data_IF_437545221983
#
_entry.id   IF_437545221983
#
_cell.length_a   1.000
_cell.length_b   1.000
_cell.length_c   1.000
_cell.angle_alpha   90.00
_cell.angle_beta   90.00
_cell.angle_gamma   90.00
#
_symmetry.space_group_name_H-M   'P 1'
#
loop_
_entity.id
_entity.type
_entity.pdbx_description
1 polymer ?
#
# COMPACT_ATOMS: atom_id res chain seq x y z
N UNK A 1 -6.52 -3.47 56.78
CA UNK A 1 -7.19 -3.18 55.36
C UNK A 1 -6.19 -3.01 54.32
N UNK A 2 -4.80 -2.45 54.98
CA UNK A 2 -3.71 -2.43 53.93
C UNK A 2 -3.13 -3.43 52.77
N UNK A 3 -3.34 -4.32 53.02
CA UNK A 3 -3.00 -5.88 52.21
C UNK A 3 -4.21 -5.65 50.97
N UNK A 4 -5.22 -5.61 51.05
CA UNK A 4 -6.05 -5.56 50.05
C UNK A 4 -6.10 -4.60 49.11
N UNK A 5 -5.36 -3.72 49.51
CA UNK A 5 -5.10 -2.34 48.54
C UNK A 5 -3.96 -2.68 47.52
N UNK A 6 -3.43 -3.74 48.08
CA UNK A 6 -1.47 -3.53 47.21
C UNK A 6 -2.48 -5.06 46.07
N UNK A 7 -3.10 -5.84 46.70
CA UNK A 7 -3.77 -7.01 45.53
C UNK A 7 -4.22 -6.26 44.53
N UNK A 8 -5.19 -5.48 44.46
CA UNK A 8 -6.10 -4.67 43.62
C UNK A 8 -5.25 -3.77 42.27
N UNK A 9 -3.77 -3.89 42.97
CA UNK A 9 -3.09 -2.56 42.60
C UNK A 9 -2.10 -3.76 41.38
N UNK A 10 -2.06 -5.07 41.62
CA UNK A 10 -0.61 -5.89 41.38
C UNK A 10 -1.82 -6.43 40.36
N UNK A 11 -3.14 -6.46 40.30
CA UNK A 11 -4.30 -7.32 39.39
C UNK A 11 -4.48 -6.10 38.05
N UNK A 12 -3.88 -4.94 38.65
CA UNK A 12 -4.35 -3.71 37.18
C UNK A 12 -3.35 -4.07 36.56
N UNK A 13 -1.33 -4.75 36.51
CA UNK A 13 -0.49 -4.64 35.83
C UNK A 13 -0.25 -5.95 35.63
N UNK A 14 -1.36 -6.71 35.63
CA UNK A 14 -1.61 -7.80 34.24
C UNK A 14 -2.43 -7.95 33.29
N UNK A 15 -3.25 -6.72 33.13
CA UNK A 15 -4.42 -6.74 32.07
C UNK A 15 -3.73 -5.85 31.02
N UNK A 16 -2.06 -5.36 30.78
CA UNK A 16 -1.74 -4.80 29.86
C UNK A 16 -1.11 -6.39 29.29
N UNK A 17 -2.24 -6.93 28.35
CA UNK A 17 -2.12 -7.44 27.42
C UNK A 17 -1.80 -6.92 26.09
N UNK A 18 -0.38 -6.28 25.75
CA UNK A 18 -0.45 -5.27 24.55
C UNK A 18 -0.31 -6.39 23.66
N UNK A 19 -1.64 -6.02 22.59
CA UNK A 19 -1.88 -7.50 21.69
C UNK A 19 -0.25 -7.25 20.48
N UNK A 20 0.72 -8.25 20.84
CA UNK A 20 1.91 -8.02 19.52
C UNK A 20 1.47 -7.64 18.18
N UNK A 21 1.05 -7.13 17.79
CA UNK A 21 0.04 -6.38 15.87
C UNK A 21 1.61 -6.43 15.39
N UNK A 22 2.14 -7.57 14.86
CA UNK A 22 2.73 -7.22 13.98
C UNK A 22 2.58 -6.71 12.38
N UNK A 23 1.24 -6.25 12.16
CA UNK A 23 0.86 -6.21 10.59
C UNK A 23 0.85 -5.03 10.61
N UNK A 24 0.96 -3.88 11.94
CA UNK A 24 1.79 -2.32 11.82
C UNK A 24 2.35 -2.27 11.02
N UNK A 25 3.37 -3.30 11.41
CA UNK A 25 5.05 -3.36 10.45
C UNK A 25 4.74 -3.30 8.83
N UNK A 26 3.52 -3.35 8.13
CA UNK A 26 3.54 -3.21 6.76
C UNK A 26 2.90 -1.97 6.03
N UNK A 27 2.42 -1.14 7.35
CA UNK A 27 2.19 0.08 7.15
C UNK A 27 3.45 0.55 6.13
N UNK A 28 3.67 0.78 5.18
CA UNK A 28 4.61 0.88 4.02
C UNK A 28 4.28 1.61 2.29
N UNK A 29 5.35 1.92 1.93
CA UNK A 29 5.50 1.88 0.58
C UNK A 29 6.58 0.93 -0.04
N UNK A 30 6.24 -0.05 -0.62
CA UNK A 30 7.23 -1.26 -0.87
C UNK A 30 7.40 -1.44 -2.22
N UNK A 31 8.41 -1.60 -2.67
CA UNK A 31 8.68 -2.59 -3.76
C UNK A 31 8.72 -3.83 -4.07
N UNK A 32 7.70 -4.71 -4.88
CA UNK A 32 7.53 -6.00 -5.16
C UNK A 32 8.61 -6.54 -5.78
N UNK A 33 9.34 -7.77 -5.30
CA UNK A 33 10.68 -8.43 -5.94
C UNK A 33 10.33 -9.64 -7.15
N UNK A 34 10.45 -9.52 -7.65
CA UNK A 34 10.39 -11.33 -8.57
C UNK A 34 10.03 -10.71 -9.89
N UNK A 35 9.96 -9.48 -10.66
CA UNK A 35 9.92 -9.05 -11.90
C UNK A 35 10.77 -8.07 -11.97
N UNK A 36 12.02 -8.37 -13.11
CA UNK A 36 13.01 -7.52 -13.53
C UNK A 36 12.21 -6.70 -14.62
N UNK A 37 11.63 -6.81 -15.84
CA UNK A 37 10.79 -6.00 -16.47
C UNK A 37 9.55 -5.55 -16.37
N UNK A 38 9.33 -6.08 -15.11
CA UNK A 38 8.28 -4.97 -14.30
C UNK A 38 8.61 -4.48 -13.58
N UNK A 39 8.48 -3.14 -13.48
CA UNK A 39 8.34 -2.23 -12.08
C UNK A 39 7.24 -2.06 -11.08
N UNK A 40 6.99 -2.96 -9.85
CA UNK A 40 6.15 -2.61 -9.30
C UNK A 40 5.96 -2.30 -7.73
N UNK A 41 5.00 -1.38 -7.31
CA UNK A 41 4.71 -0.69 -5.98
C UNK A 41 3.46 -0.94 -5.25
N UNK A 42 3.55 -1.75 -4.19
CA UNK A 42 2.31 -1.83 -3.10
C UNK A 42 2.75 -1.00 -2.06
N UNK A 43 1.44 0.28 -1.98
CA UNK A 43 1.27 1.19 -1.14
C UNK A 43 0.48 0.48 0.30
N UNK A 44 0.83 0.45 1.47
CA UNK A 44 -0.29 -0.01 2.68
C UNK A 44 -0.53 0.54 3.17
N UNK A 45 -1.60 0.84 3.66
CA UNK A 45 -2.03 1.79 4.92
C UNK A 45 -3.08 0.83 5.68
N UNK A 46 -3.33 1.23 6.46
CA UNK A 46 -4.49 0.49 8.44
C UNK A 46 -5.61 0.21 7.69
N UNK A 47 -6.54 0.96 6.62
CA UNK A 47 -7.58 0.59 6.01
C UNK A 47 -7.55 0.04 4.35
N UNK A 48 -6.66 0.71 3.34
CA UNK A 48 -6.07 0.21 2.08
C UNK A 48 -4.56 -0.25 2.03
N UNK A 49 -5.01 -1.43 0.32
CA UNK A 49 -3.62 -1.34 -0.24
C UNK A 49 -3.62 -0.80 -1.48
N UNK A 50 -2.74 -0.27 -1.90
CA UNK A 50 -2.74 0.30 -3.28
C UNK A 50 -1.31 -0.70 -4.12
N UNK A 51 -1.59 -0.31 -5.22
CA UNK A 51 -0.92 -1.51 -6.22
C UNK A 51 -0.75 -0.70 -7.42
N UNK A 52 0.76 -0.22 -7.62
CA UNK A 52 0.61 0.23 -9.48
C UNK A 52 2.00 -1.04 -9.89
N UNK A 53 1.48 -0.54 -11.10
CA UNK A 53 2.46 -1.58 -11.80
C UNK A 53 3.07 -0.46 -13.00
N UNK A 54 4.15 -0.98 -13.87
CA UNK A 54 4.82 -0.26 -14.69
C UNK A 54 4.03 -0.91 -16.17
N UNK A 55 3.39 -2.31 -15.89
CA UNK A 55 2.98 -2.57 -17.41
C UNK A 55 1.66 -2.11 -17.61
N UNK A 56 0.83 -1.32 -16.39
CA UNK A 56 -0.47 -0.53 -16.80
C UNK A 56 -0.38 0.25 -15.63
N UNK A 57 -0.38 1.67 -15.49
CA UNK A 57 -0.47 2.61 -14.45
C UNK A 57 -1.67 3.10 -14.34
N UNK A 58 -2.04 2.21 -14.00
CA UNK A 58 -3.67 1.92 -13.40
C UNK A 58 -3.06 1.67 -11.63
N UNK A 59 -4.32 2.42 -10.90
CA UNK A 59 -3.62 2.95 -9.49
C UNK A 59 -5.17 1.96 -8.68
N UNK A 60 -4.66 1.12 -8.41
CA UNK A 60 -5.77 0.01 -7.70
C UNK A 60 -6.14 0.27 -6.30
N UNK A 61 -7.38 1.02 -6.08
CA UNK A 61 -7.35 0.64 -4.32
C UNK A 61 -7.82 0.03 -3.96
N UNK A 62 -7.67 -1.08 -3.12
CA UNK A 62 -8.37 -2.27 -2.16
C UNK A 62 -9.07 -1.52 -1.03
N UNK A 63 -9.69 -2.36 -0.01
CA UNK A 63 -9.91 -2.23 1.19
C UNK A 63 -9.59 -3.44 1.78
N UNK A 64 -8.76 -3.42 3.00
CA UNK A 64 -7.46 -3.73 3.54
C UNK A 64 -7.57 -4.24 4.86
N UNK A 65 -7.47 -5.21 5.35
CA UNK A 65 -7.69 -5.49 7.16
C UNK A 65 -5.99 -5.56 7.79
N UNK A 66 -5.53 -4.88 8.90
CA UNK A 66 -4.33 -5.39 8.85
C UNK A 66 -4.72 -6.36 10.49
N UNK A 67 -4.75 -6.93 10.87
CA UNK A 67 -4.38 -8.47 11.75
C UNK A 67 -3.21 -8.94 12.19
N UNK A 68 -2.74 -9.07 13.44
CA UNK A 68 -1.95 -9.39 14.39
C UNK A 68 -0.54 -9.69 13.05
N UNK A 69 -0.50 -10.79 12.09
CA UNK A 69 0.68 -11.33 11.51
C UNK A 69 0.52 -10.74 10.01
N UNK A 70 -1.25 -10.83 9.58
CA UNK A 70 -1.45 -10.78 8.42
C UNK A 70 -2.09 -9.37 8.28
N UNK A 71 -2.22 -9.39 6.42
CA UNK A 71 -3.22 -8.51 5.82
C UNK A 71 -3.94 -9.39 4.88
N UNK A 72 -5.17 -8.75 5.01
CA UNK A 72 -6.23 -9.52 4.11
C UNK A 72 -7.14 -8.03 3.02
N UNK A 73 -6.99 -9.01 2.11
CA UNK A 73 -7.33 -7.84 1.04
C UNK A 73 -9.19 -8.43 0.68
N UNK A 74 -9.72 -7.57 0.44
CA UNK A 74 -11.07 -7.46 -0.59
C UNK A 74 -10.54 -7.96 -2.53
N UNK A 75 -10.87 -9.42 -2.71
CA UNK A 75 -10.76 -9.16 -4.21
C UNK A 75 -11.87 -9.92 -4.67
N UNK A 76 -12.50 -8.62 -5.35
CA UNK A 76 -13.82 -9.07 -6.38
C UNK A 76 -14.03 -10.01 -7.28
N UNK A 77 -12.31 -10.25 -7.36
CA UNK A 77 -13.06 -10.74 -8.97
C UNK A 77 -12.03 -12.23 -8.98
N UNK A 78 -12.10 -12.98 -7.53
CA UNK A 78 -11.54 -14.50 -7.48
C UNK A 78 -12.47 -15.04 -6.02
N UNK A 79 -12.41 -16.13 -6.11
CA UNK A 79 -13.06 -17.13 -5.13
C UNK A 79 -12.00 -17.99 -4.35
N UNK A 80 -11.49 -17.84 -3.11
CA UNK A 80 -12.93 -16.86 -2.12
C UNK A 80 -12.58 -15.46 -2.36
N UNK A 81 -13.16 -14.24 -2.29
CA UNK A 81 -13.28 -12.97 -2.78
C UNK A 81 -12.64 -12.18 -1.30
N UNK A 82 -12.05 -13.13 0.07
CA UNK A 82 -10.98 -12.36 0.58
C UNK A 82 -9.85 -13.41 0.49
N UNK A 83 -8.76 -12.94 0.69
CA UNK A 83 -7.54 -13.41 0.04
C UNK A 83 -6.35 -12.77 1.33
N UNK A 84 -5.45 -13.32 1.83
CA UNK A 84 -5.08 -13.10 2.61
C UNK A 84 -3.12 -13.50 2.61
N UNK A 85 -2.21 -12.49 2.97
CA UNK A 85 -0.86 -12.67 3.09
C UNK A 85 -0.32 -12.21 4.48
N UNK A 86 0.32 -13.00 5.00
CA UNK A 86 1.04 -13.53 6.09
C UNK A 86 2.40 -12.96 5.94
N UNK A 87 2.81 -12.35 7.20
CA UNK A 87 3.97 -12.20 7.24
C UNK A 87 4.86 -13.49 7.74
N UNK A 88 6.35 -13.46 7.06
CA UNK A 88 6.86 -14.29 7.10
C UNK A 88 8.36 -14.08 8.10
N UNK A 89 8.77 -13.10 7.43
CA UNK A 89 9.96 -12.27 7.46
C UNK A 89 9.90 -10.92 7.47
N UNK A 90 10.64 -10.44 8.52
CA UNK A 90 10.66 -8.41 8.45
C UNK A 90 11.69 -8.20 8.76
N UNK A 91 12.29 -7.06 8.63
CA UNK A 91 13.22 -5.88 8.66
C UNK A 91 13.11 -4.99 8.90
N UNK A 92 13.92 -3.77 8.96
CA UNK A 92 13.49 -2.51 8.49
C UNK A 92 13.71 -2.08 6.94
N UNK A 93 14.22 -2.90 5.89
CA UNK A 93 13.97 -2.47 4.35
C UNK A 93 13.62 -3.82 3.83
N UNK A 94 12.88 -4.73 4.41
CA UNK A 94 12.37 -5.84 3.91
C UNK A 94 11.17 -6.65 4.43
N UNK A 95 10.73 -7.09 3.18
CA UNK A 95 9.84 -7.66 3.81
C UNK A 95 9.20 -9.06 3.55
N UNK A 96 8.60 -10.44 3.73
CA UNK A 96 8.70 -11.32 3.09
C UNK A 96 7.32 -11.83 3.46
N UNK A 97 6.44 -12.11 2.75
CA UNK A 97 5.37 -12.18 2.56
C UNK A 97 4.74 -13.48 2.39
N UNK A 98 3.57 -14.47 2.87
CA UNK A 98 3.24 -15.99 2.08
C UNK A 98 1.78 -15.49 1.76
N UNK A 99 1.10 -15.24 0.87
CA UNK A 99 0.09 -15.60 0.06
C UNK A 99 -0.86 -16.81 0.28
N UNK A 100 -1.93 -16.94 1.34
CA UNK A 100 -2.26 -18.39 1.47
C UNK A 100 -3.02 -19.43 0.85
N UNK A 101 -4.05 -17.82 -0.35
CA UNK A 101 -4.59 -18.72 -0.98
C UNK A 101 -3.93 -19.54 -1.86
N UNK A 102 -3.06 -18.63 -2.67
CA UNK A 102 -1.85 -19.38 -3.80
C UNK A 102 -0.82 -20.21 -3.43
N UNK A 103 -0.25 -20.44 -2.02
CA UNK A 103 1.01 -20.58 -1.30
C UNK A 103 2.04 -20.02 -2.40
N UNK A 104 1.97 -18.64 -2.61
CA UNK A 104 3.10 -17.91 -2.84
C UNK A 104 3.63 -16.92 -1.82
N UNK A 105 5.11 -16.80 -2.50
CA UNK A 105 5.98 -16.22 -1.65
C UNK A 105 5.94 -14.85 -2.22
N UNK A 106 5.62 -13.72 -1.71
CA UNK A 106 6.36 -12.04 -1.85
C UNK A 106 7.05 -11.36 -1.64
N UNK A 107 7.84 -11.12 -1.82
CA UNK A 107 9.40 -10.19 -1.22
C UNK A 107 9.10 -8.90 -1.89
N UNK A 108 9.08 -7.87 -0.95
CA UNK A 108 8.72 -6.29 -0.62
C UNK A 108 10.11 -5.72 0.14
N UNK A 109 10.89 -5.12 -1.00
CA UNK A 109 11.87 -3.85 -0.24
C UNK A 109 11.36 -2.25 -0.16
N UNK A 110 11.64 -2.13 1.21
CA UNK A 110 11.23 -0.78 1.31
C UNK A 110 11.61 0.35 0.33
N UNK A 111 10.67 1.42 -0.06
CA UNK A 111 10.75 2.73 -0.60
C UNK A 111 11.09 3.72 0.44
N UNK A 112 9.84 3.87 1.03
CA UNK A 112 10.05 5.05 1.83
C UNK A 112 9.61 4.89 3.51
N UNK A 113 10.28 5.74 4.38
CA UNK A 113 9.62 5.64 5.62
C UNK A 113 8.40 6.70 6.06
N UNK A 114 8.45 7.41 5.22
CA UNK A 114 7.66 8.18 5.70
C UNK A 114 6.45 8.27 4.90
N UNK A 115 4.99 7.25 4.98
CA UNK A 115 4.02 7.47 4.63
C UNK A 115 3.00 8.70 4.39
N UNK A 116 2.79 9.40 3.21
CA UNK A 116 1.34 10.55 3.30
C UNK A 116 0.33 9.28 3.43
N UNK A 117 -0.60 9.24 4.47
CA UNK A 117 -1.88 8.76 4.15
C UNK A 117 -2.81 9.15 2.88
N UNK A 118 -3.33 8.20 2.68
CA UNK A 118 -4.46 8.43 1.68
C UNK A 118 -5.43 9.65 1.74
N UNK A 119 -5.01 10.61 1.71
CA UNK A 119 -5.51 12.36 1.44
C UNK A 119 -7.07 11.87 0.94
N UNK A 120 -7.79 11.85 1.57
CA UNK A 120 -9.59 11.11 1.34
C UNK A 120 -9.97 13.03 0.75
N UNK A 121 -9.63 13.83 1.55
CA UNK A 121 -9.65 14.97 1.24
C UNK A 121 -9.38 15.80 -0.21
N UNK A 122 -8.31 15.92 -0.63
CA UNK A 122 -7.46 16.31 -1.62
C UNK A 122 -7.17 14.61 -2.79
N UNK A 123 -8.41 14.10 -2.54
CA UNK A 123 -8.05 13.17 -3.46
C UNK A 123 -7.25 12.79 -4.54
N UNK A 124 -7.34 13.71 -5.83
CA UNK A 124 -7.38 13.97 -6.87
C UNK A 124 -5.37 14.35 -7.14
N UNK A 125 -5.24 15.49 -6.19
CA UNK A 125 -3.74 15.92 -6.45
C UNK A 125 -3.26 15.08 -5.13
N UNK A 126 -3.50 14.08 -4.99
CA UNK A 126 -2.84 12.77 -3.82
C UNK A 126 -2.53 12.13 -5.11
N UNK A 127 -3.55 11.61 -5.81
CA UNK A 127 -3.67 10.40 -6.60
C UNK A 127 -2.41 10.75 -7.90
N UNK A 128 -2.65 12.05 -8.34
CA UNK A 128 -1.44 12.74 -9.95
C UNK A 128 -0.28 12.88 -9.08
N UNK A 129 0.02 13.08 -7.62
CA UNK A 129 1.34 13.26 -6.98
C UNK A 129 1.87 11.74 -7.09
N UNK A 130 1.24 10.78 -6.39
CA UNK A 130 1.55 9.58 -6.16
C UNK A 130 1.45 8.63 -7.96
N UNK A 131 1.33 8.95 -8.80
CA UNK A 131 1.14 8.45 -9.88
C UNK A 131 3.14 8.89 -10.31
N UNK A 132 2.90 10.30 -9.76
CA UNK A 132 4.35 11.19 -11.02
C UNK A 132 5.60 10.48 -10.05
N UNK A 133 4.92 10.34 -8.79
CA UNK A 133 6.38 10.13 -8.07
C UNK A 133 6.94 8.35 -8.51
N UNK A 134 5.70 7.63 -8.31
CA UNK A 134 5.85 6.27 -8.77
C UNK A 134 6.56 6.06 -10.28
N UNK A 135 6.26 6.82 -10.99
CA UNK A 135 7.05 7.28 -12.86
C UNK A 135 8.44 7.37 -12.68
N UNK A 136 8.52 8.65 -11.74
CA UNK A 136 10.21 9.04 -11.77
C UNK A 136 11.07 7.69 -11.13
N UNK A 137 10.70 6.49 -10.41
CA UNK A 137 11.22 5.61 -9.20
C UNK A 137 11.31 4.46 -10.75
N UNK A 138 10.00 4.13 -11.29
CA UNK A 138 10.45 3.20 -12.32
C UNK A 138 11.34 3.55 -13.14
N UNK A 139 11.33 5.32 -13.86
CA UNK A 139 12.06 4.85 -15.12
C UNK A 139 13.88 5.21 -14.32
N UNK A 140 14.07 5.37 -12.81
CA UNK A 140 15.11 5.24 -12.46
C UNK A 140 15.93 3.68 -12.37
N UNK A 141 14.76 2.88 -12.13
CA UNK A 141 15.21 1.20 -11.44
C UNK A 141 15.31 0.54 -13.08
N UNK A 142 14.41 1.26 -14.39
CA UNK A 142 15.04 0.46 -15.77
C UNK A 142 15.97 0.94 -16.27
N UNK A 143 16.69 2.13 -16.02
CA UNK A 143 17.80 3.26 -16.32
C UNK A 143 19.15 2.50 -15.71
N UNK A 144 19.11 1.82 -14.44
CA UNK A 144 19.52 1.56 -13.20
C UNK A 144 20.03 0.31 -13.81
N UNK A 145 19.18 -0.51 -14.13
CA UNK A 145 19.14 -2.18 -15.03
C UNK A 145 19.65 -2.84 -16.26
N UNK A 146 19.37 -1.47 -17.32
CA UNK A 146 19.97 -1.43 -18.78
C UNK A 146 18.80 -2.15 -19.05
N UNK A 147 17.89 -1.96 -18.88
CA UNK A 147 16.61 -2.32 -19.27
C UNK A 147 15.45 -1.39 -20.65
N UNK A 148 15.39 -1.78 -21.24
CA UNK A 148 14.92 -1.42 -22.74
C UNK A 148 13.31 -0.73 -22.54
N UNK A 149 12.69 0.39 -21.83
CA UNK A 149 11.26 -0.24 -21.88
C UNK A 149 10.64 0.02 -23.60
N UNK A 150 10.01 -1.03 -23.79
CA UNK A 150 9.35 -0.26 -25.00
C UNK A 150 7.98 0.32 -24.89
N UNK A 151 8.22 1.61 -25.49
CA UNK A 151 7.43 2.74 -25.40
C UNK A 151 5.60 2.19 -25.19
N UNK A 152 5.33 2.63 -24.19
CA UNK A 152 3.75 1.88 -23.88
C UNK A 152 3.65 2.61 -22.19
N UNK A 153 4.81 3.34 -21.40
CA UNK A 153 4.53 4.25 -20.13
C UNK A 153 4.35 5.22 -20.92
N UNK A 154 2.88 5.48 -21.04
CA UNK A 154 2.74 7.04 -21.06
C UNK A 154 3.17 7.95 -20.22
N UNK A 155 4.48 8.36 -20.63
CA UNK A 155 5.50 9.26 -19.75
C UNK A 155 4.44 10.55 -19.77
N UNK A 156 3.41 10.43 -19.90
CA UNK A 156 2.31 11.86 -19.47
C UNK A 156 2.98 13.17 -19.04
N UNK A 157 2.83 13.84 -20.36
CA UNK A 157 3.38 15.24 -20.82
C UNK A 157 2.07 16.22 -19.34
N UNK A 158 2.99 16.54 -18.26
CA UNK A 158 1.86 17.00 -17.66
C UNK A 158 1.47 18.64 -18.69
N UNK A 159 0.42 18.61 -18.99
CA UNK A 159 0.09 19.45 -19.86
C UNK A 159 -0.67 20.80 -18.94
N UNK A 160 -0.49 21.57 -18.37
CA UNK A 160 -1.32 22.53 -17.90
C UNK A 160 -2.87 22.23 -17.90
N UNK A 161 -3.72 22.26 -16.95
CA UNK A 161 -5.10 22.22 -17.21
C UNK A 161 -5.98 23.48 -17.30
N UNK A 162 -6.40 22.94 -18.67
CA UNK A 162 -7.23 24.11 -19.52
C UNK A 162 -9.09 24.35 -18.40
N UNK A 163 -8.71 25.15 -17.52
CA UNK A 163 -10.27 25.17 -16.93
C UNK A 163 -11.52 25.21 -17.87
N UNK A 164 -11.81 24.20 -17.61
CA UNK A 164 -13.29 24.29 -18.47
C UNK A 164 -14.23 24.37 -18.04
N UNK A 165 -14.65 25.67 -18.46
CA UNK A 165 -15.74 26.71 -17.90
C UNK A 165 -16.87 26.05 -18.43
N UNK A 166 -17.75 25.73 -17.59
CA UNK A 166 -19.05 24.49 -17.31
C UNK A 166 -20.42 25.84 -17.79
N UNK A 167 -21.09 25.86 -18.70
CA UNK A 167 -22.02 26.93 -19.12
C UNK A 167 -23.62 25.91 -18.36
N UNK A 168 -23.39 26.26 -17.31
CA UNK A 168 -24.70 25.89 -16.52
C UNK A 168 -26.07 26.07 -17.16
N UNK A 169 -26.08 27.17 -18.42
CA UNK A 169 -27.49 27.67 -18.56
C UNK A 169 -27.73 26.00 -19.80
N UNK A 170 -27.10 25.02 -19.51
CA UNK A 170 -27.67 23.82 -20.58
C UNK A 170 -28.44 22.80 -19.80
N UNK A 171 -28.34 22.99 -18.19
CA UNK A 171 -28.95 21.91 -17.85
C UNK A 171 -30.74 21.89 -17.06
N UNK A 172 -31.08 22.76 -17.80
CA UNK A 172 -32.45 22.93 -17.42
C UNK A 172 -32.68 23.23 -19.08
N UNK A 173 -33.05 21.67 -18.77
CA UNK A 173 -34.35 20.74 -20.02
C UNK A 173 -35.42 20.39 -19.00
#
# INVERSE_FOLDING_TARGET
MKKIAIILILLIFITNCTKNDKSKLLIGTWKIIGNKENYSEVKIDEKKVMILSSDEIDLRIENSRLENDYIFFENENFEPKIDSFKIICYSNDKIILRREFLNQLIEFNRIENNIKEIDSTDFKNWKEKTISDFKKRANSYFKSNNIKISETIDLGEVNPIEEIEIDLDSLKQ
#
